data_IF_566586912062
#
_entry.id   IF_566586912062
#
_cell.length_a   1.000
_cell.length_b   1.000
_cell.length_c   1.000
_cell.angle_alpha   90.00
_cell.angle_beta   90.00
_cell.angle_gamma   90.00
#
_symmetry.space_group_name_H-M   'P 1'
#
loop_
_entity.id
_entity.type
_entity.pdbx_description
1 polymer ?
#
# COMPACT_ATOMS: atom_id res chain seq x y z
N UNK A 1 -50.25 9.29 -12.73
CA UNK A 1 -49.42 8.78 -12.42
C UNK A 1 -47.98 9.37 -12.90
N UNK A 2 -47.16 9.42 -11.69
CA UNK A 2 -45.64 9.82 -11.75
C UNK A 2 -44.90 8.75 -11.97
N UNK A 3 -43.97 8.69 -13.15
CA UNK A 3 -43.24 8.55 -13.41
C UNK A 3 -41.86 8.62 -12.33
N UNK A 4 -41.27 7.79 -11.74
CA UNK A 4 -40.15 7.70 -11.00
C UNK A 4 -39.03 7.69 -11.98
N UNK A 5 -38.35 8.27 -11.95
CA UNK A 5 -36.67 9.22 -12.36
C UNK A 5 -35.95 8.23 -11.80
N UNK A 6 -35.95 7.30 -11.48
CA UNK A 6 -34.66 6.10 -11.21
C UNK A 6 -33.23 7.14 -11.48
N UNK A 7 -32.69 7.65 -10.86
CA UNK A 7 -31.28 8.35 -10.71
C UNK A 7 -29.89 7.22 -10.92
N UNK A 8 -29.72 7.02 -11.96
CA UNK A 8 -28.52 6.64 -12.21
C UNK A 8 -27.47 6.71 -11.79
N UNK A 9 -27.01 6.25 -10.56
CA UNK A 9 -25.79 6.63 -9.71
C UNK A 9 -24.51 6.13 -10.93
N UNK A 10 -24.01 7.09 -11.35
CA UNK A 10 -22.54 7.06 -11.87
C UNK A 10 -21.44 5.99 -10.64
N UNK A 11 -21.16 4.97 -10.99
CA UNK A 11 -19.92 4.04 -10.32
C UNK A 11 -18.73 4.98 -10.61
N UNK A 12 -18.42 5.72 -9.69
CA UNK A 12 -16.98 6.39 -9.71
C UNK A 12 -15.94 5.58 -8.91
N UNK A 13 -15.40 5.04 -9.63
CA UNK A 13 -14.11 3.83 -8.85
C UNK A 13 -13.21 5.28 -7.71
N UNK A 14 -12.85 4.47 -6.85
CA UNK A 14 -11.73 5.30 -5.90
C UNK A 14 -10.59 5.65 -6.57
N UNK A 15 -10.62 7.01 -6.51
CA UNK A 15 -8.61 7.31 -7.37
C UNK A 15 -7.76 6.64 -6.27
N UNK A 16 -7.13 5.70 -6.37
CA UNK A 16 -5.88 4.55 -5.40
C UNK A 16 -4.55 5.13 -5.46
N UNK A 17 -4.22 5.45 -4.75
CA UNK A 17 -2.63 5.80 -5.17
C UNK A 17 -1.70 4.83 -5.54
N UNK A 18 -1.63 3.77 -4.99
CA UNK A 18 -1.22 2.16 -4.99
C UNK A 18 -1.99 1.56 -6.12
N UNK A 19 -0.99 0.86 -6.89
CA UNK A 19 -1.45 -0.23 -7.77
C UNK A 19 -0.80 -1.83 -7.28
N UNK A 20 -1.33 -2.75 -7.71
CA UNK A 20 -1.03 -4.33 -7.71
C UNK A 20 0.37 -4.23 -8.32
N UNK A 21 1.28 -4.11 -7.59
CA UNK A 21 2.79 -5.03 -7.44
C UNK A 21 3.80 -4.02 -7.47
N UNK A 22 3.13 -3.07 -6.78
CA UNK A 22 3.80 -1.40 -6.47
C UNK A 22 4.47 -2.15 -4.93
N UNK A 23 5.61 -1.63 -4.89
CA UNK A 23 6.33 -1.16 -3.15
C UNK A 23 5.79 0.29 -2.98
N UNK A 24 5.56 0.07 -1.82
CA UNK A 24 5.08 0.96 -0.73
C UNK A 24 5.51 1.19 0.36
N UNK A 25 5.55 2.33 1.58
CA UNK A 25 6.02 2.95 2.68
C UNK A 25 4.51 2.81 3.20
N UNK A 26 5.00 1.98 4.65
CA UNK A 26 3.61 1.82 5.60
C UNK A 26 4.06 3.54 6.48
N UNK A 27 2.76 4.14 6.51
CA UNK A 27 2.82 5.39 7.09
C UNK A 27 1.44 5.66 8.51
N UNK A 28 1.43 3.91 8.44
CA UNK A 28 0.95 3.99 9.86
C UNK A 28 1.22 3.74 11.34
N UNK A 29 0.89 4.17 12.43
CA UNK A 29 2.03 4.61 13.52
C UNK A 29 1.73 3.34 13.95
N UNK A 30 1.72 1.91 13.84
CA UNK A 30 2.24 0.87 13.97
C UNK A 30 3.34 0.27 13.23
N UNK A 31 3.57 0.77 12.50
CA UNK A 31 4.33 0.00 11.20
C UNK A 31 4.98 1.16 10.54
N UNK A 32 5.13 2.11 11.01
CA UNK A 32 5.82 3.58 10.40
C UNK A 32 6.99 3.16 9.59
N UNK A 33 7.54 3.37 8.10
CA UNK A 33 8.67 3.13 7.45
C UNK A 33 8.81 1.63 6.84
N UNK A 34 7.53 0.99 7.18
CA UNK A 34 8.26 -0.61 6.68
C UNK A 34 7.94 -0.64 5.00
N UNK A 35 8.67 -1.16 4.22
CA UNK A 35 8.57 -1.48 3.09
C UNK A 35 7.70 -2.26 2.68
N UNK A 36 6.73 -2.20 2.01
CA UNK A 36 5.37 -3.25 1.48
C UNK A 36 5.21 -3.83 0.19
N UNK A 37 5.17 -4.86 -0.34
CA UNK A 37 4.99 -5.04 -1.29
C UNK A 37 3.15 -5.53 -1.54
N UNK A 38 2.41 -4.61 -3.10
CA UNK A 38 1.01 -4.41 -2.76
C UNK A 38 0.66 -5.27 -3.45
N UNK A 39 -0.37 -6.25 -3.03
CA UNK A 39 -0.75 -7.65 -3.68
C UNK A 39 -2.21 -7.78 -4.58
N UNK A 40 -3.18 -7.14 -3.54
CA UNK A 40 -4.72 -7.11 -4.30
C UNK A 40 -5.16 -6.20 -3.87
N UNK A 41 -6.36 -5.19 -4.42
CA UNK A 41 -7.15 -4.45 -4.04
C UNK A 41 -8.38 -5.40 -3.16
N UNK A 42 -8.66 -5.08 -2.11
CA UNK A 42 -10.05 -5.93 -1.44
C UNK A 42 -11.10 -4.59 -1.30
N UNK A 43 -10.38 -3.29 -1.38
CA UNK A 43 -11.59 -2.50 -1.71
C UNK A 43 -12.41 -2.23 0.51
N UNK A 44 -13.44 -3.23 0.98
CA UNK A 44 -13.47 -2.95 1.99
C UNK A 44 -13.05 -4.61 2.65
N UNK A 45 -12.42 -4.19 3.71
CA UNK A 45 -12.22 -5.49 5.07
C UNK A 45 -12.86 -4.95 6.38
N UNK A 46 -13.59 -5.69 6.91
CA UNK A 46 -14.20 -6.00 8.01
C UNK A 46 -13.37 -6.85 9.31
N UNK A 47 -12.57 -5.88 9.70
CA UNK A 47 -11.75 -6.54 10.84
C UNK A 47 -12.09 -7.06 11.79
N UNK A 48 -11.94 -8.12 13.08
CA UNK A 48 -12.23 -8.29 14.24
C UNK A 48 -13.09 -7.49 15.37
N UNK A 49 -11.96 -6.44 14.93
CA UNK A 49 -12.09 -5.18 16.02
C UNK A 49 -13.26 -4.40 15.49
N UNK A 50 -14.20 -5.05 14.78
CA UNK A 50 -15.50 -4.25 14.58
C UNK A 50 -14.90 -2.87 13.61
N UNK A 51 -13.63 -2.48 13.40
CA UNK A 51 -13.31 -1.33 12.32
C UNK A 51 -13.23 -1.87 11.12
N UNK A 52 -13.67 -0.88 10.14
CA UNK A 52 -13.82 -1.58 8.66
C UNK A 52 -12.63 -0.57 8.30
N UNK A 53 -11.75 -1.28 7.50
CA UNK A 53 -10.84 -0.66 6.29
C UNK A 53 -11.50 -0.06 5.17
N UNK A 54 -11.80 0.94 4.51
CA UNK A 54 -11.98 1.27 3.26
C UNK A 54 -11.11 1.66 2.06
N UNK A 55 -11.01 1.16 1.12
CA UNK A 55 -9.86 1.23 0.38
C UNK A 55 -8.76 0.65 0.60
N UNK A 56 -9.16 -0.90 1.15
CA UNK A 56 -8.06 -1.41 1.51
C UNK A 56 -7.36 -2.32 0.55
N UNK A 57 -5.56 -3.01 0.79
CA UNK A 57 -5.05 -3.47 0.08
C UNK A 57 -4.13 -4.62 1.14
N UNK A 58 -4.52 -5.27 0.30
CA UNK A 58 -3.75 -6.71 1.32
C UNK A 58 -2.15 -6.33 0.92
N UNK A 59 -1.38 -6.85 1.58
CA UNK A 59 0.52 -6.19 1.67
C UNK A 59 0.80 -7.54 1.96
N UNK A 60 2.03 -7.50 1.67
CA UNK A 60 2.86 -8.19 1.91
C UNK A 60 4.57 -7.76 2.41
N UNK A 61 5.13 -8.37 3.97
CA UNK A 61 6.18 -7.52 3.87
C UNK A 61 7.04 -9.07 4.04
N UNK A 62 8.50 -8.97 4.01
CA UNK A 62 9.04 -9.88 4.18
C UNK A 62 9.22 -10.71 5.41
N UNK A 63 9.17 -10.18 6.78
CA UNK A 63 8.73 -10.67 7.82
C UNK A 63 7.44 -11.19 7.90
N UNK A 64 6.49 -11.12 7.53
CA UNK A 64 5.23 -11.33 7.68
C UNK A 64 4.69 -12.82 7.48
N UNK A 65 4.19 -13.13 8.47
CA UNK A 65 3.96 -14.90 8.36
C UNK A 65 3.46 -15.07 6.98
N UNK A 66 3.98 -16.01 6.33
CA UNK A 66 2.98 -16.23 4.64
C UNK A 66 1.73 -16.75 4.44
N UNK A 67 1.19 -17.06 5.99
CA UNK A 67 0.10 -18.05 5.81
C UNK A 67 -0.85 -17.22 6.74
N UNK A 68 -0.65 -15.35 6.71
CA UNK A 68 -1.59 -14.94 7.30
C UNK A 68 -1.84 -13.31 6.37
N UNK A 69 -2.97 -13.38 5.92
CA UNK A 69 -3.41 -11.59 5.15
C UNK A 69 -3.15 -10.68 6.15
N UNK A 70 -2.49 -9.78 5.41
CA UNK A 70 -2.69 -8.27 5.69
C UNK A 70 -3.18 -7.03 5.16
N UNK A 71 -3.69 -6.78 6.16
CA UNK A 71 -4.27 -5.34 5.18
C UNK A 71 -3.99 -3.88 5.70
N UNK A 72 -3.75 -3.03 4.52
CA UNK A 72 -3.79 -1.54 4.86
C UNK A 72 -4.67 -0.68 4.32
N UNK A 73 -5.30 0.12 4.70
CA UNK A 73 -5.78 1.67 3.53
C UNK A 73 -5.07 2.22 3.02
N UNK A 74 -5.41 2.31 1.57
CA UNK A 74 -4.20 3.07 0.38
C UNK A 74 -3.97 4.31 1.14
N UNK A 75 -4.71 5.26 1.86
CA UNK A 75 -4.62 6.45 3.15
C UNK A 75 -3.31 6.48 3.69
N UNK A 76 -3.18 4.93 4.08
CA UNK A 76 -1.84 4.75 4.79
C UNK A 76 -0.39 4.17 3.88
N UNK A 77 -0.62 4.10 2.59
CA UNK A 77 0.39 3.98 1.67
C UNK A 77 1.01 4.94 0.93
N UNK A 78 2.46 4.97 0.76
CA UNK A 78 2.97 5.73 0.05
C UNK A 78 3.89 5.05 -1.38
N UNK A 79 3.27 5.48 -2.10
CA UNK A 79 3.79 3.78 -3.37
C UNK A 79 5.64 4.74 -3.79
N UNK A 80 6.18 3.52 -3.84
CA UNK A 80 7.84 3.72 -3.91
C UNK A 80 7.70 3.40 -5.49
N UNK A 81 7.79 5.29 -6.55
CA UNK A 81 8.12 5.01 -7.80
C UNK A 81 9.75 4.73 -8.31
N UNK A 82 9.93 4.27 -9.53
CA UNK A 82 11.11 4.61 -9.98
C UNK A 82 11.84 5.77 -10.27
N UNK A 83 10.93 7.16 -10.24
CA UNK A 83 11.58 8.33 -10.15
C UNK A 83 11.51 9.00 -8.75
N UNK A 84 11.23 8.04 -7.57
CA UNK A 84 11.54 8.53 -6.43
C UNK A 84 12.66 7.78 -6.04
N UNK A 85 13.51 7.57 -6.04
CA UNK A 85 14.79 6.81 -6.13
C UNK A 85 16.17 7.36 -6.48
N UNK A 86 16.45 8.56 -6.26
CA UNK A 86 18.36 8.96 -6.57
C UNK A 86 19.06 7.77 -6.14
N UNK A 87 19.88 7.30 -7.55
CA UNK A 87 20.70 6.97 -7.35
C UNK A 87 22.02 7.52 -6.66
N UNK A 88 22.42 7.13 -5.45
CA UNK A 88 23.58 8.09 -4.54
C UNK A 88 24.57 7.00 -4.88
N UNK A 89 25.70 7.22 -5.77
CA UNK A 89 27.21 6.85 -6.59
C UNK A 89 27.56 5.95 -4.63
N UNK A 90 27.44 4.72 -4.21
CA UNK A 90 27.97 4.80 -2.87
C UNK A 90 29.23 4.52 -3.45
N UNK A 91 30.46 5.15 -2.77
CA UNK A 91 31.82 5.15 -3.16
C UNK A 91 32.02 4.05 -1.96
N UNK A 92 32.46 2.63 -3.09
CA UNK A 92 32.72 1.68 -2.10
C UNK A 92 34.43 2.58 -1.52
N UNK A 93 34.11 2.59 -0.46
CA UNK A 93 35.15 2.87 0.50
C UNK A 93 36.16 1.21 0.29
N UNK A 94 37.36 1.49 -0.55
CA UNK A 94 38.25 1.02 -0.62
C UNK A 94 39.08 0.52 0.80
N UNK A 95 38.99 -0.02 1.63
CA UNK A 95 40.00 -0.40 2.37
C UNK A 95 41.00 -1.01 2.31
N UNK A 96 41.39 -0.49 1.20
CA UNK A 96 43.28 -0.81 1.04
C UNK A 96 43.74 -0.46 2.35
N UNK A 97 44.08 -0.86 3.01
CA UNK A 97 45.68 -1.41 3.74
C UNK A 97 46.49 -0.16 4.22
N UNK A 98 46.32 0.01 5.31
CA UNK A 98 47.60 0.44 6.22
C UNK A 98 47.98 -0.88 7.28
N UNK A 99 49.03 -1.83 6.88
CA UNK A 99 49.99 -2.67 8.01
C UNK A 99 50.70 -1.32 8.80
#
# INVERSE_FOLDING_TARGET
>A
MAKSKRASAQIVSPVLKCRKGDLAIRLDENFEGQIVEIVEYIGRVDVETRAVLANAWQILHPTYDPDYHYFCEDKYLLPIRPGDLEETESDELSLEGRG
#
